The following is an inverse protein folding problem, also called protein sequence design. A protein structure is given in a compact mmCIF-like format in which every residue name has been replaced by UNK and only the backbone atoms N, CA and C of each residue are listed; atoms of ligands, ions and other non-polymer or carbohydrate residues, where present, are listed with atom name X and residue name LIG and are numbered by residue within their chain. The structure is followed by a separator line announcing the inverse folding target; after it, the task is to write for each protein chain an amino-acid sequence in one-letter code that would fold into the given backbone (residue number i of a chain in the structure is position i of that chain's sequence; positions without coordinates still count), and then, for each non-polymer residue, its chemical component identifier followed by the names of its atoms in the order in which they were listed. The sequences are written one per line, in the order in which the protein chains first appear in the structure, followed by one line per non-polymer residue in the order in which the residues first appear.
data_IF_568234222130
#
_entry.id   IF_568234222130
#
_cell.length_a   1.000
_cell.length_b   1.000
_cell.length_c   1.000
_cell.angle_alpha   90.00
_cell.angle_beta   90.00
_cell.angle_gamma   90.00
#
_symmetry.space_group_name_H-M   'P 1'
#
loop_
_entity.id
_entity.type
_entity.pdbx_description
1 polymer ?
#
# COMPACT_ATOMS: atom_id res chain seq x y z
N UNK A 1 16.06 44.83 5.44
CA UNK A 1 14.70 44.54 6.36
C UNK A 1 13.55 43.24 6.02
N UNK A 2 13.82 42.89 4.82
CA UNK A 2 12.64 41.81 4.64
C UNK A 2 13.03 40.77 4.76
N UNK A 3 14.59 40.15 4.96
CA UNK A 3 14.92 38.31 5.36
C UNK A 3 14.49 38.49 6.60
N UNK A 4 14.11 38.88 7.55
CA UNK A 4 13.60 38.98 8.78
C UNK A 4 12.39 38.44 9.19
N UNK A 5 11.88 39.50 8.22
CA UNK A 5 10.14 39.02 8.41
C UNK A 5 9.54 37.84 7.78
N UNK A 6 10.80 37.68 6.74
CA UNK A 6 9.82 36.12 6.49
C UNK A 6 10.42 34.89 7.32
N UNK A 7 11.18 35.12 7.97
CA UNK A 7 11.64 34.61 9.17
C UNK A 7 10.91 34.21 10.04
N UNK A 8 10.79 35.07 11.03
CA UNK A 8 9.46 35.47 11.51
C UNK A 8 7.86 34.31 11.24
N UNK A 9 7.59 35.46 9.84
CA UNK A 9 6.31 34.72 9.33
C UNK A 9 6.45 33.42 9.17
N UNK A 10 7.56 32.62 8.77
CA UNK A 10 7.69 30.94 8.84
C UNK A 10 7.86 30.41 9.33
N UNK A 11 8.36 30.85 10.80
CA UNK A 11 8.30 30.10 12.68
C UNK A 11 6.64 30.31 12.86
N UNK A 12 6.04 31.47 12.70
CA UNK A 12 4.66 31.09 12.79
C UNK A 12 3.65 30.31 12.13
N UNK A 13 4.51 30.36 10.76
CA UNK A 13 3.47 29.29 10.34
C UNK A 13 3.55 27.85 10.46
N UNK A 14 4.87 27.51 10.97
CA UNK A 14 5.19 25.86 11.33
C UNK A 14 4.67 25.62 12.54
N UNK A 15 5.01 27.04 13.62
CA UNK A 15 4.06 26.92 15.27
C UNK A 15 2.66 26.52 14.70
N UNK A 16 1.77 26.89 13.81
CA UNK A 16 0.66 26.68 13.96
C UNK A 16 0.06 25.49 13.53
N UNK A 17 1.02 25.07 12.06
CA UNK A 17 0.88 23.80 11.70
C UNK A 17 0.65 22.30 12.76
N UNK A 18 2.26 22.64 13.76
CA UNK A 18 2.40 21.71 14.18
C UNK A 18 1.34 21.83 15.17
N UNK A 19 0.92 22.36 16.14
CA UNK A 19 -0.18 22.61 16.74
C UNK A 19 -1.65 21.82 16.65
N UNK A 20 -2.16 22.64 15.08
CA UNK A 20 -3.31 21.95 14.91
C UNK A 20 -2.88 20.52 14.20
N UNK A 21 -1.76 20.11 13.96
CA UNK A 21 -1.71 18.50 13.62
C UNK A 21 -1.72 17.54 14.43
N UNK A 22 -0.96 18.21 15.79
CA UNK A 22 -0.86 17.03 17.17
C UNK A 22 -2.03 17.80 17.93
N UNK A 23 -3.21 18.76 17.72
CA UNK A 23 -4.73 18.51 18.35
C UNK A 23 -5.58 17.41 17.95
N UNK A 24 -5.32 17.69 16.52
CA UNK A 24 -5.99 16.98 15.72
C UNK A 24 -5.98 15.36 16.23
N UNK A 25 -4.35 14.84 15.83
CA UNK A 25 -4.17 13.97 17.04
C UNK A 25 -4.30 13.37 18.24
N UNK A 26 -4.48 14.36 18.99
CA UNK A 26 -4.93 14.48 20.58
C UNK A 26 -6.79 13.77 20.72
N UNK A 27 -7.49 15.01 19.83
CA UNK A 27 -8.79 14.65 19.98
C UNK A 27 -8.82 13.19 19.21
N UNK A 28 -8.57 12.95 18.21
CA UNK A 28 -8.74 11.77 17.36
C UNK A 28 -8.60 10.30 18.37
N UNK A 29 -7.60 10.41 19.03
CA UNK A 29 -7.44 9.78 20.04
C UNK A 29 -8.24 9.78 21.52
N UNK A 30 -8.30 10.76 21.63
CA UNK A 30 -9.43 10.75 23.15
C UNK A 30 -11.11 10.47 22.57
N UNK A 31 -11.07 10.84 21.51
CA UNK A 31 -12.43 10.00 21.02
C UNK A 31 -12.37 8.57 20.08
N UNK A 32 -11.44 7.93 20.24
CA UNK A 32 -11.43 6.51 19.93
C UNK A 32 -11.08 5.91 21.61
N UNK A 33 -11.81 6.40 21.91
CA UNK A 33 -12.37 5.42 23.08
C UNK A 33 -13.88 5.26 23.52
N UNK A 34 -14.03 4.21 23.71
CA UNK A 34 -15.75 3.36 23.98
C UNK A 34 -16.68 3.74 24.86
N UNK A 35 -15.58 4.24 26.72
CA UNK A 35 -16.33 4.71 27.81
C UNK A 35 -15.59 5.52 28.25
N UNK A 36 -16.28 6.69 28.96
CA UNK A 36 -16.41 7.79 29.70
C UNK A 36 -15.08 7.42 30.50
N UNK A 37 -15.05 6.23 30.96
CA UNK A 37 -13.62 5.93 32.10
C UNK A 37 -12.57 6.08 31.40
N UNK A 38 -11.86 5.40 29.83
CA UNK A 38 -11.41 5.46 29.19
C UNK A 38 -10.73 6.95 28.87
N UNK A 39 -11.97 8.20 28.46
CA UNK A 39 -11.84 9.11 28.30
C UNK A 39 -11.12 9.84 29.40
N UNK A 40 -11.33 9.10 30.66
CA UNK A 40 -11.04 10.27 31.94
C UNK A 40 -9.38 9.63 31.96
N UNK A 41 -9.02 8.48 31.89
CA UNK A 41 -8.23 7.64 31.95
C UNK A 41 -6.74 8.22 30.90
N UNK A 42 -7.24 8.73 29.44
CA UNK A 42 -6.45 9.56 28.38
C UNK A 42 -6.03 10.77 28.38
N UNK A 43 -7.23 11.37 29.00
CA UNK A 43 -7.00 12.84 29.59
C UNK A 43 -5.86 12.69 30.73
N UNK A 44 -6.63 11.88 31.61
CA UNK A 44 -4.77 11.89 32.95
C UNK A 44 -4.04 11.58 32.61
N UNK A 45 -4.00 10.90 31.49
CA UNK A 45 -2.21 10.35 31.02
C UNK A 45 -1.87 11.20 29.75
N UNK A 46 -2.33 12.48 29.23
CA UNK A 46 -2.23 13.94 29.05
C UNK A 46 -1.88 14.91 29.77
N UNK A 47 -2.32 14.93 30.71
CA UNK A 47 -2.24 16.39 31.75
C UNK A 47 -1.50 15.94 32.50
N UNK A 48 -1.08 14.89 33.23
CA UNK A 48 -0.16 14.51 34.25
C UNK A 48 1.32 14.78 33.62
N UNK A 49 1.81 14.50 32.77
CA UNK A 49 3.06 15.18 32.15
C UNK A 49 3.30 16.33 32.00
N UNK A 50 2.09 17.05 31.23
CA UNK A 50 1.93 18.36 31.53
C UNK A 50 2.28 19.01 32.19
N UNK A 51 1.88 18.70 33.64
CA UNK A 51 1.94 19.13 34.90
C UNK A 51 3.08 19.20 35.27
N UNK A 52 3.74 18.03 34.89
CA UNK A 52 4.99 17.43 35.49
C UNK A 52 5.97 18.25 34.59
N UNK A 53 6.10 18.72 33.36
CA UNK A 53 7.31 19.27 32.86
C UNK A 53 6.96 21.05 32.88
N UNK A 54 5.53 21.16 33.44
CA UNK A 54 5.30 22.83 33.69
C UNK A 54 6.12 23.36 34.70
N UNK A 55 6.03 22.16 35.85
CA UNK A 55 6.74 22.21 37.19
C UNK A 55 8.05 22.63 36.84
N UNK A 56 8.81 21.88 36.36
CA UNK A 56 10.01 21.65 35.60
C UNK A 56 10.64 22.68 35.31
N UNK A 57 9.57 23.37 34.68
CA UNK A 57 10.14 24.43 33.29
C UNK A 57 10.05 25.65 34.61
N UNK A 58 8.97 25.98 35.43
CA UNK A 58 8.85 27.06 36.63
C UNK A 58 9.78 26.76 37.33
N UNK A 59 10.62 25.66 37.56
CA UNK A 59 11.50 25.30 38.77
C UNK A 59 12.75 25.72 38.07
N UNK A 60 13.09 26.01 36.79
CA UNK A 60 14.35 25.98 36.31
C UNK A 60 14.37 26.74 35.20
N UNK A 61 14.86 28.61 34.91
CA UNK A 61 15.04 29.07 33.85
C UNK A 61 16.13 28.21 32.92
N UNK A 62 17.39 27.50 32.85
CA UNK A 62 17.55 27.09 32.15
C UNK A 62 16.66 26.04 30.82
N UNK A 63 16.23 25.44 31.92
CA UNK A 63 14.88 24.19 31.26
C UNK A 63 14.05 25.21 30.52
N UNK A 64 13.65 26.75 31.00
CA UNK A 64 13.15 27.01 29.92
C UNK A 64 13.13 27.60 28.57
N UNK A 65 15.00 28.04 28.64
CA UNK A 65 15.72 28.13 27.51
C UNK A 65 15.84 26.76 26.96
N UNK A 66 16.41 25.76 27.06
CA UNK A 66 16.43 24.50 26.75
C UNK A 66 14.98 23.94 25.94
N UNK A 67 14.20 24.52 26.78
CA UNK A 67 12.60 24.21 26.07
C UNK A 67 12.47 25.14 24.80
N UNK A 68 12.43 26.37 24.73
CA UNK A 68 12.44 27.41 23.83
C UNK A 68 13.22 27.09 22.83
N UNK A 69 14.88 26.80 22.83
CA UNK A 69 15.89 26.35 21.71
C UNK A 69 15.21 25.04 21.21
N UNK A 70 14.40 24.12 21.57
CA UNK A 70 14.12 23.03 21.00
C UNK A 70 13.06 23.29 20.56
N UNK A 71 12.30 24.00 21.13
CA UNK A 71 10.53 24.63 20.38
C UNK A 71 10.93 25.13 18.76
N UNK A 72 11.79 26.38 19.21
CA UNK A 72 12.51 26.86 17.81
C UNK A 72 12.90 26.33 16.89
N UNK A 73 14.16 25.00 17.03
CA UNK A 73 14.25 24.10 15.99
C UNK A 73 13.18 23.34 15.73
N UNK A 74 12.22 23.02 16.54
CA UNK A 74 11.37 21.93 16.22
C UNK A 74 10.56 23.15 14.76
N UNK A 75 10.12 24.08 15.51
CA UNK A 75 9.16 25.05 14.70
C UNK A 75 10.08 25.08 13.16
N UNK A 76 11.29 25.68 13.14
CA UNK A 76 12.27 25.80 12.49
C UNK A 76 12.39 24.06 11.19
N UNK A 77 12.22 23.16 11.92
CA UNK A 77 11.97 22.04 10.84
C UNK A 77 10.41 22.13 10.43
N UNK A 78 9.67 22.13 11.22
CA UNK A 78 8.45 22.03 10.45
C UNK A 78 7.75 23.12 9.33
N UNK A 79 8.38 24.22 9.33
CA UNK A 79 8.36 25.56 8.68
C UNK A 79 9.16 25.26 7.97
N UNK A 80 10.32 24.47 7.63
CA UNK A 80 11.16 24.27 6.12
C UNK A 80 10.03 23.70 5.83
N UNK A 81 9.35 24.53 4.31
CA UNK A 81 8.71 24.30 2.96
C UNK A 81 8.83 23.07 2.70
N UNK A 82 7.71 21.95 3.19
CA UNK A 82 8.14 20.81 3.38
C UNK A 82 9.16 20.15 2.55
N UNK A 83 10.36 20.01 2.23
CA UNK A 83 11.39 19.66 1.47
C UNK A 83 10.76 19.45 0.31
N UNK A 84 10.58 20.38 -0.54
CA UNK A 84 8.97 20.19 -1.54
C UNK A 84 9.74 18.28 -1.36
N UNK A 85 8.88 17.57 -0.83
CA UNK A 85 8.67 15.58 0.05
C UNK A 85 8.70 15.24 -1.26
N UNK A 86 10.61 15.54 -2.08
CA UNK A 86 10.88 15.19 -2.90
C UNK A 86 9.84 14.89 -3.78
N UNK A 87 8.88 15.63 -4.36
CA UNK A 87 9.27 15.28 -5.98
C UNK A 87 10.87 15.58 -6.07
N UNK A 88 11.59 14.56 -6.05
CA UNK A 88 12.89 15.00 -6.87
C UNK A 88 12.27 15.61 -8.28
N UNK A 89 13.30 16.43 -8.80
CA UNK A 89 14.10 15.67 -9.35
C UNK A 89 14.18 13.87 -9.65
N UNK A 90 12.86 13.14 -9.80
CA UNK A 90 13.05 12.43 -10.59
C UNK A 90 13.81 11.75 -11.25
N UNK A 91 15.01 11.24 -10.40
CA UNK A 91 16.46 10.81 -11.53
C UNK A 91 14.99 10.39 -12.89
N UNK A 92 15.40 11.34 -14.04
CA UNK A 92 14.51 10.50 -15.02
C UNK A 92 15.78 9.02 -15.57
N UNK A 93 15.60 8.75 -14.76
CA UNK A 93 15.88 7.35 -14.77
C UNK A 93 14.44 7.05 -15.86
N UNK A 94 14.95 7.07 -17.47
CA UNK A 94 13.82 7.11 -18.43
C UNK A 94 13.05 5.67 -17.60
N UNK A 95 11.16 5.45 -18.18
CA UNK A 95 10.72 4.38 -18.07
C UNK A 95 11.43 3.14 -18.77
N UNK A 96 11.76 3.44 -19.68
CA UNK A 96 12.75 2.67 -21.00
C UNK A 96 13.47 2.07 -20.20
N UNK A 97 14.82 2.27 -19.22
CA UNK A 97 15.38 2.12 -18.86
C UNK A 97 15.00 0.76 -17.42
N UNK A 98 13.88 1.26 -16.64
CA UNK A 98 13.14 0.73 -15.68
C UNK A 98 12.48 -0.69 -16.71
N UNK A 99 12.22 -0.43 -17.61
CA UNK A 99 11.52 -1.62 -18.52
C UNK A 99 12.45 -2.53 -18.75
N UNK A 100 13.68 -1.89 -19.23
CA UNK A 100 14.98 -2.75 -19.61
C UNK A 100 14.99 -3.92 -18.33
N UNK A 101 15.51 -3.12 -17.33
CA UNK A 101 15.79 -3.85 -16.11
C UNK A 101 14.74 -4.83 -15.47
N UNK A 102 13.48 -4.68 -15.81
CA UNK A 102 12.19 -5.59 -15.56
C UNK A 102 12.52 -6.55 -16.29
N UNK A 103 12.77 -6.31 -17.76
CA UNK A 103 12.63 -7.35 -18.65
C UNK A 103 13.91 -8.04 -18.24
N UNK A 104 15.18 -7.47 -18.44
CA UNK A 104 16.39 -8.85 -17.59
C UNK A 104 16.02 -9.43 -16.00
N UNK A 105 15.28 -8.54 -15.08
CA UNK A 105 14.67 -9.68 -13.97
C UNK A 105 13.82 -10.19 -14.18
N UNK A 106 12.89 -10.51 -14.90
CA UNK A 106 11.81 -11.24 -15.21
C UNK A 106 11.87 -12.39 -16.36
N UNK A 107 12.75 -12.46 -17.59
CA UNK A 107 13.30 -13.29 -18.36
C UNK A 107 11.85 -14.51 -18.63
N UNK A 108 12.58 -15.57 -18.36
CA UNK A 108 11.07 -16.54 -18.73
C UNK A 108 10.25 -16.95 -17.59
N UNK A 109 10.32 -16.13 -16.00
CA UNK A 109 9.16 -16.36 -15.34
C UNK A 109 8.04 -15.28 -15.05
N UNK A 110 7.01 -15.62 -14.48
CA UNK A 110 5.95 -14.80 -14.67
C UNK A 110 5.81 -13.96 -13.87
N UNK A 111 6.64 -13.35 -12.90
CA UNK A 111 7.00 -11.39 -12.40
C UNK A 111 8.21 -11.52 -11.59
N UNK A 112 8.05 -10.60 -11.44
CA UNK A 112 9.42 -10.16 -10.74
C UNK A 112 8.98 -9.33 -8.95
N UNK A 113 9.84 -9.86 -8.09
CA UNK A 113 9.71 -8.95 -6.82
C UNK A 113 10.12 -7.72 -6.82
N UNK A 114 9.62 -6.63 -6.02
CA UNK A 114 9.88 -5.03 -5.79
C UNK A 114 11.16 -5.31 -5.52
N UNK A 115 11.50 -6.21 -4.25
CA UNK A 115 12.56 -6.00 -3.36
C UNK A 115 13.90 -6.33 -4.54
N UNK A 116 13.93 -7.20 -5.51
CA UNK A 116 14.96 -7.72 -6.47
C UNK A 116 14.97 -6.54 -7.15
N UNK A 117 14.04 -6.04 -7.92
CA UNK A 117 14.12 -4.93 -8.60
C UNK A 117 14.92 -3.46 -7.69
N UNK A 118 14.79 -3.23 -6.65
CA UNK A 118 15.80 -2.08 -5.52
C UNK A 118 16.92 -2.57 -5.39
N UNK A 119 17.06 -4.14 -5.39
CA UNK A 119 18.70 -4.25 -5.44
C UNK A 119 19.26 -4.47 -6.77
N UNK A 120 19.34 -4.78 -7.60
CA UNK A 120 19.38 -4.34 -9.02
C UNK A 120 20.00 -3.21 -9.37
N UNK A 121 19.01 -2.29 -8.98
CA UNK A 121 18.67 -0.54 -9.20
C UNK A 121 19.85 0.23 -8.24
N UNK A 122 20.14 -0.83 -7.19
CA UNK A 122 21.10 -0.38 -6.31
C UNK A 122 22.56 -0.43 -6.66
N UNK A 123 22.17 -2.01 -7.45
CA UNK A 123 23.59 -2.44 -7.96
C UNK A 123 24.29 -1.83 -9.19
N UNK A 124 23.19 -0.89 -10.08
CA UNK A 124 24.05 -0.16 -11.19
C UNK A 124 23.63 0.92 -11.44
N UNK A 125 23.14 1.89 -9.79
CA UNK A 125 23.13 3.11 -9.59
C UNK A 125 24.42 3.08 -8.07
N UNK A 126 25.44 2.95 -8.18
CA UNK A 126 26.51 3.07 -6.83
C UNK A 126 26.54 4.55 -6.38
N UNK A 127 26.26 4.56 -5.29
CA UNK A 127 25.89 5.92 -4.04
C UNK A 127 24.75 6.09 -4.11
N UNK A 128 23.72 5.37 -4.66
CA UNK A 128 22.17 5.46 -4.59
C UNK A 128 21.46 4.03 -3.94
N UNK A 129 21.14 4.02 -2.88
CA UNK A 129 19.88 3.03 -1.67
C UNK A 129 18.87 3.23 -2.44
N UNK A 130 18.50 1.73 -3.34
CA UNK A 130 16.90 1.80 -3.74
C UNK A 130 15.97 1.16 -2.98
N UNK A 131 14.89 1.90 -2.12
CA UNK A 131 13.65 0.96 -1.35
C UNK A 131 12.87 0.34 -2.22
N UNK A 132 12.26 -0.31 -1.76
CA UNK A 132 10.80 -1.12 -2.43
C UNK A 132 9.92 0.25 -2.67
N UNK A 133 9.84 0.90 -1.64
CA UNK A 133 8.61 2.31 -1.62
C UNK A 133 9.39 3.62 -2.85
N UNK A 134 10.66 3.02 -3.36
CA UNK A 134 10.97 4.33 -4.14
C UNK A 134 10.62 3.35 -5.37
N UNK A 135 10.60 2.10 -5.71
CA UNK A 135 10.49 1.34 -6.93
C UNK A 135 8.66 1.31 -7.10
N UNK A 136 8.02 1.52 -6.40
CA UNK A 136 6.86 1.15 -6.10
C UNK A 136 6.10 2.71 -7.21
N UNK A 137 6.71 3.37 -6.44
CA UNK A 137 6.44 5.14 -7.10
C UNK A 137 7.19 5.55 -8.34
N UNK A 138 8.18 4.90 -8.83
CA UNK A 138 8.33 4.46 -10.22
C UNK A 138 7.61 3.79 -11.39
N UNK A 139 7.05 2.45 -10.25
CA UNK A 139 6.08 1.83 -11.22
C UNK A 139 5.07 3.03 -11.51
N UNK A 140 4.03 3.16 -10.35
CA UNK A 140 3.45 3.91 -10.21
C UNK A 140 3.05 5.41 -11.80
N UNK A 141 4.14 5.57 -11.38
CA UNK A 141 4.34 6.76 -11.90
C UNK A 141 4.57 6.74 -14.05
N UNK A 142 5.32 5.44 -14.09
CA UNK A 142 5.78 4.57 -15.45
C UNK A 142 4.37 4.12 -15.95
N UNK A 143 3.13 4.13 -15.32
CA UNK A 143 1.35 3.47 -15.33
C UNK A 143 1.69 2.07 -15.00
N UNK A 144 2.58 1.26 -14.59
CA UNK A 144 2.48 0.30 -14.33
C UNK A 144 1.98 -0.77 -13.00
N UNK A 145 0.72 -1.68 -13.20
CA UNK A 145 0.33 -1.71 -12.14
C UNK A 145 1.16 -2.60 -10.80
N UNK A 146 1.56 -2.11 -9.81
CA UNK A 146 2.07 -3.51 -8.77
C UNK A 146 0.43 -3.70 -7.98
N UNK A 147 1.07 -5.74 -7.87
CA UNK A 147 0.21 -6.55 -7.19
C UNK A 147 0.85 -7.05 -6.01
N UNK A 148 0.06 -7.24 -4.82
CA UNK A 148 0.35 -7.95 -3.91
C UNK A 148 0.53 -9.30 -3.81
N UNK A 149 0.42 -9.74 -5.06
CA UNK A 149 0.03 -11.34 -4.91
C UNK A 149 0.76 -11.83 -6.03
N UNK A 150 2.42 -11.81 -6.08
CA UNK A 150 3.17 -12.13 -7.06
C UNK A 150 3.66 -13.51 -6.39
N UNK A 151 3.35 -14.70 -6.99
CA UNK A 151 4.02 -16.20 -6.44
C UNK A 151 5.44 -16.50 -7.21
N UNK A 152 6.45 -16.16 -5.88
CA UNK A 152 7.65 -16.68 -6.69
C UNK A 152 8.17 -17.55 -6.81
N UNK A 153 8.57 -18.58 -7.46
CA UNK A 153 9.12 -19.57 -6.59
C UNK A 153 10.48 -19.35 -5.56
N UNK A 154 10.14 -20.50 -4.61
CA UNK A 154 11.32 -19.86 -3.22
C UNK A 154 10.98 -18.75 -2.33
N UNK A 155 10.22 -17.84 -3.20
CA UNK A 155 10.13 -16.89 -1.35
C UNK A 155 8.44 -16.97 -0.95
N UNK A 156 6.89 -17.53 -1.65
CA UNK A 156 6.03 -17.37 -1.38
C UNK A 156 5.34 -16.50 -2.10
N UNK A 157 4.67 -15.73 -1.53
CA UNK A 157 3.35 -14.43 -1.95
C UNK A 157 4.21 -13.25 -1.63
N UNK A 158 4.55 -12.52 -2.60
CA UNK A 158 5.06 -11.25 -2.38
C UNK A 158 4.74 -10.17 -3.47
N UNK A 159 5.28 -8.88 -2.55
CA UNK A 159 4.91 -7.82 -3.44
C UNK A 159 5.22 -7.62 -5.14
N UNK A 160 4.52 -7.93 -6.12
CA UNK A 160 5.36 -7.77 -7.36
C UNK A 160 4.95 -7.55 -8.61
N UNK A 161 5.63 -7.17 -9.34
CA UNK A 161 5.23 -7.06 -10.93
C UNK A 161 4.49 -8.03 -11.73
N UNK A 162 3.72 -8.50 -12.21
CA UNK A 162 3.36 -9.70 -13.35
C UNK A 162 4.02 -9.24 -15.13
N UNK A 163 4.58 -10.53 -15.51
CA UNK A 163 5.22 -10.15 -16.81
C UNK A 163 4.27 -9.48 -17.97
N UNK A 164 2.92 -9.63 -17.91
CA UNK A 164 1.72 -8.87 -18.63
C UNK A 164 1.64 -7.54 -18.62
N UNK A 165 2.05 -7.02 -16.81
CA UNK A 165 1.66 -5.46 -16.82
C UNK A 165 3.07 -4.42 -17.11
N UNK A 166 4.18 -5.16 -17.78
CA UNK A 166 5.15 -4.37 -18.59
C UNK A 166 5.08 -4.47 -19.91
N UNK A 167 4.72 -2.62 -20.24
CA UNK A 167 4.82 -2.12 -21.22
C UNK A 167 6.09 -2.69 -22.21
N UNK A 168 5.96 -2.87 -23.86
CA UNK A 168 7.01 -3.75 -24.47
C UNK A 168 6.71 -4.57 -24.84
N UNK A 169 5.95 -5.79 -23.74
CA UNK A 169 5.66 -7.00 -24.39
C UNK A 169 5.14 -7.19 -25.40
N UNK A 170 5.98 -8.38 -25.87
CA UNK A 170 4.97 -8.97 -27.12
C UNK A 170 3.45 -9.56 -27.55
N UNK A 171 2.78 -8.20 -27.43
CA UNK A 171 1.30 -9.11 -27.59
C UNK A 171 1.42 -10.56 -27.52
N UNK A 172 0.74 -11.37 -26.68
CA UNK A 172 0.31 -12.62 -27.50
C UNK A 172 -0.76 -12.61 -28.42
N UNK A 173 0.22 -12.98 -29.95
CA UNK A 173 -1.14 -12.91 -31.05
C UNK A 173 -2.33 -12.48 -30.55
N UNK A 174 -3.45 -11.74 -31.70
CA UNK A 174 -4.41 -12.04 -31.20
C UNK A 174 -5.27 -12.58 -31.56
N UNK A 175 -5.74 -14.12 -31.03
CA UNK A 175 -6.03 -14.92 -31.30
C UNK A 175 -7.27 -14.76 -32.49
N UNK A 176 -6.47 -15.11 -33.47
CA UNK A 176 -8.01 -15.23 -34.78
C UNK A 176 -9.45 -15.58 -34.36
N UNK A 177 -10.14 -14.90 -34.84
CA UNK A 177 -11.08 -15.62 -34.53
C UNK A 177 -11.61 -16.75 -35.62
N UNK A 178 -11.41 -18.25 -34.83
CA UNK A 178 -12.05 -19.21 -35.29
C UNK A 178 -13.49 -19.61 -35.01
N UNK A 179 -14.42 -19.53 -36.40
CA UNK A 179 -16.28 -19.41 -36.32
C UNK A 179 -16.79 -20.26 -35.51
N UNK A 180 -17.93 -19.91 -34.46
CA UNK A 180 -18.90 -20.46 -34.66
C UNK A 180 -19.01 -22.17 -33.84
N UNK A 181 -19.39 -21.82 -32.89
CA UNK A 181 -19.46 -23.27 -32.16
C UNK A 181 -19.92 -22.70 -30.49
N UNK A 182 -21.48 -22.29 -30.40
CA UNK A 182 -22.02 -22.38 -29.05
C UNK A 182 -21.62 -22.81 -27.39
N UNK A 183 -21.62 -22.24 -26.65
CA UNK A 183 -21.49 -22.26 -25.30
C UNK A 183 -21.21 -21.65 -24.21
N UNK A 184 -22.09 -20.58 -23.39
CA UNK A 184 -21.71 -20.21 -22.04
C UNK A 184 -20.89 -20.94 -21.42
N UNK A 185 -19.54 -20.08 -21.64
CA UNK A 185 -18.41 -20.82 -20.39
C UNK A 185 -18.29 -19.72 -19.41
N UNK A 186 -18.91 -20.21 -18.18
CA UNK A 186 -19.20 -19.83 -16.89
C UNK A 186 -17.61 -20.11 -15.95
N UNK A 187 -16.89 -18.65 -16.07
CA UNK A 187 -15.72 -19.41 -15.18
C UNK A 187 -16.08 -18.54 -13.93
N UNK A 188 -16.12 -19.40 -12.88
CA UNK A 188 -16.00 -20.01 -11.29
C UNK A 188 -14.86 -19.24 -10.38
N UNK A 189 -15.16 -18.09 -10.78
CA UNK A 189 -13.71 -16.97 -9.64
C UNK A 189 -14.67 -15.45 -9.61
N UNK A 190 -15.60 -15.14 -9.52
CA UNK A 190 -16.52 -13.91 -9.09
C UNK A 190 -17.79 -14.08 -8.85
N UNK A 191 -18.30 -14.58 -7.92
CA UNK A 191 -19.53 -15.55 -7.49
C UNK A 191 -19.84 -14.47 -6.30
N UNK A 192 -19.91 -13.15 -6.18
CA UNK A 192 -20.85 -12.71 -4.81
C UNK A 192 -22.07 -13.82 -4.73
N UNK A 193 -22.52 -13.85 -3.94
CA UNK A 193 -23.65 -14.58 -3.50
C UNK A 193 -24.91 -14.57 -4.43
N UNK A 194 -25.88 -15.25 -5.76
CA UNK A 194 -26.58 -15.43 -6.04
C UNK A 194 -27.12 -16.73 -6.91
N UNK A 195 -26.44 -18.12 -6.66
CA UNK A 195 -27.10 -18.91 -7.14
C UNK A 195 -27.72 -19.81 -6.96
N UNK A 196 -29.60 -19.46 -7.25
CA UNK A 196 -30.40 -20.87 -6.33
C UNK A 196 -30.47 -21.89 -7.65
N UNK A 197 -29.85 -21.81 -8.75
CA UNK A 197 -29.82 -23.20 -9.75
C UNK A 197 -29.05 -24.54 -9.45
N UNK A 198 -29.14 -25.37 -9.76
CA UNK A 198 -28.17 -26.57 -9.43
C UNK A 198 -27.67 -26.22 -10.69
N UNK A 199 -26.77 -26.50 -10.90
CA UNK A 199 -25.37 -27.03 -12.03
C UNK A 199 -24.49 -28.55 -12.12
N UNK A 200 -24.41 -29.34 -13.03
CA UNK A 200 -23.87 -30.47 -13.41
C UNK A 200 -22.31 -29.96 -13.96
N UNK A 201 -21.40 -30.73 -13.52
CA UNK A 201 -20.07 -31.10 -13.84
C UNK A 201 -19.63 -31.67 -14.14
N UNK A 202 -18.83 -31.90 -15.52
CA UNK A 202 -18.24 -33.60 -15.80
C UNK A 202 -16.61 -33.20 -15.09
N UNK A 203 -16.34 -34.56 -14.41
CA UNK A 203 -15.46 -34.54 -13.63
C UNK A 203 -14.61 -35.24 -14.58
N UNK A 204 -15.05 -35.91 -15.40
CA UNK A 204 -13.44 -37.04 -16.52
C UNK A 204 -13.85 -38.80 -16.20
N UNK A 205 -14.02 -39.46 -16.96
CA UNK A 205 -13.71 -40.79 -16.52
C UNK A 205 -14.81 -41.96 -16.43
N UNK A 206 -16.09 -40.81 -17.20
CA UNK A 206 -17.42 -41.27 -17.19
C UNK A 206 -17.53 -40.97 -15.65
N UNK A 207 -17.90 -39.91 -15.09
CA UNK A 207 -18.06 -39.26 -14.02
C UNK A 207 -18.95 -38.08 -13.86
N UNK A 208 -19.92 -38.01 -13.48
CA UNK A 208 -20.65 -36.42 -13.06
C UNK A 208 -20.97 -36.16 -11.64
N UNK A 209 -21.12 -34.88 -11.75
CA UNK A 209 -21.14 -34.53 -10.55
C UNK A 209 -22.21 -33.28 -10.40
N UNK A 210 -23.26 -33.58 -10.33
CA UNK A 210 -24.46 -32.85 -9.69
C UNK A 210 -24.56 -32.11 -8.58
N UNK A 211 -24.15 -30.74 -8.55
CA UNK A 211 -24.09 -29.15 -7.40
C UNK A 211 -25.84 -28.98 -7.14
N UNK A 212 -26.23 -29.24 -6.13
CA UNK A 212 -27.36 -28.89 -5.73
C UNK A 212 -27.37 -27.31 -4.26
N UNK A 213 -27.30 -26.46 -4.50
CA UNK A 213 -27.42 -25.39 -2.82
C UNK A 213 -28.48 -25.79 -2.14
N UNK A 214 -28.21 -25.89 -0.87
CA UNK A 214 -28.88 -25.76 0.14
C UNK A 214 -29.72 -24.33 0.29
N UNK A 215 -31.32 -24.26 -0.22
CA UNK A 215 -31.80 -23.09 0.03
C UNK A 215 -32.11 -22.51 1.42
N UNK A 216 -32.04 -23.39 2.54
CA UNK A 216 -31.76 -23.41 3.74
C UNK A 216 -30.27 -22.54 4.69
N UNK A 217 -29.36 -23.45 3.64
CA UNK A 217 -27.98 -22.93 4.35
C UNK A 217 -27.13 -22.38 2.62
N UNK A 218 -27.20 -21.39 2.85
CA UNK A 218 -26.83 -20.78 1.45
C UNK A 218 -25.10 -20.97 1.33
N UNK A 219 -24.54 -21.66 2.51
CA UNK A 219 -22.98 -21.62 2.51
C UNK A 219 -22.89 -23.35 2.60
N UNK A 220 -23.43 -24.26 2.46
CA UNK A 220 -23.39 -25.28 2.23
C UNK A 220 -24.41 -26.19 0.38
N UNK A 221 -23.44 -26.78 0.03
CA UNK A 221 -24.43 -27.07 -1.33
C UNK A 221 -23.65 -28.98 -1.37
N UNK A 222 -24.81 -29.08 -1.43
CA UNK A 222 -24.99 -31.07 -1.67
C UNK A 222 -24.73 -31.40 -2.55
N UNK A 223 -23.31 -32.34 -2.64
CA UNK A 223 -23.04 -32.75 -4.09
C UNK A 223 -23.39 -34.23 -4.36
N UNK A 224 -23.79 -34.96 -5.79
CA UNK A 224 -24.43 -36.29 -6.04
C UNK A 224 -23.59 -36.44 -7.08
N UNK A 225 -22.72 -37.38 -7.06
CA UNK A 225 -21.74 -37.93 -8.00
C UNK A 225 -22.26 -39.42 -8.42
N UNK A 226 -22.73 -39.11 -9.64
CA UNK A 226 -23.13 -40.24 -10.28
C UNK A 226 -21.84 -41.01 -11.67
N UNK A 227 -21.45 -42.20 -11.86
CA UNK A 227 -20.86 -42.63 -12.72
C UNK A 227 -21.61 -43.26 -13.41
N UNK A 228 -21.24 -43.23 -15.08
CA UNK A 228 -22.31 -44.09 -15.58
C UNK A 228 -21.03 -45.93 -15.38
N UNK A 229 -21.60 -46.22 -15.45
CA UNK A 229 -21.23 -47.38 -15.63
C UNK A 229 -21.16 -48.70 -17.46
N UNK A 230 -20.19 -47.91 -17.73
CA UNK A 230 -19.92 -48.88 -19.69
C UNK A 230 -19.47 -50.19 -19.12
#
# INVERSE_FOLDING_TARGET
MTRLRKGVERLAQGSSTLTLNTARGIVAWLKAGEKASDFLIRLAFLAVPVVIGWSFLAASTAVMWLFAVVWCVAAWRAARPAQEKSEGKEPALHPDDLTDVLWELTGNRKGVHLAQVARQLTKETPGRTWSVKDVRKLLEAAGIPVRHSVRVPGLGVAVGVHRQDIPGSPSPAPQSPSPQGVEPQVNPATATATATTPYVRDLGGGATATFTPDLQQPNRTHVSVTRTED
#
